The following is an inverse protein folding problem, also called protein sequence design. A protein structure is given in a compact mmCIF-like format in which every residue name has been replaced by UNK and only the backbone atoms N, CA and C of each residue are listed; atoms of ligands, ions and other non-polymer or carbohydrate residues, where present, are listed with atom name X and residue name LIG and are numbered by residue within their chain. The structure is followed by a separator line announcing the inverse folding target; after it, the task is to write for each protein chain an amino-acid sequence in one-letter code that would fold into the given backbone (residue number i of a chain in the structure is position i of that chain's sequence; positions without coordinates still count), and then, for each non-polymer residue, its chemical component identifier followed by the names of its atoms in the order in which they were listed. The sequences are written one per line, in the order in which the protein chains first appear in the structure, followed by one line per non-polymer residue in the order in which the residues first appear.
data_IF_060435373680
#
_entry.id   IF_060435373680
#
_cell.length_a   1.000
_cell.length_b   1.000
_cell.length_c   1.000
_cell.angle_alpha   90.00
_cell.angle_beta   90.00
_cell.angle_gamma   90.00
#
_symmetry.space_group_name_H-M   'P 1'
#
loop_
_entity.id
_entity.type
_entity.pdbx_description
1 polymer ?
#
# COMPACT_ATOMS: atom_id res chain seq x y z
N UNK A 1 10.23 14.99 11.05
CA UNK A 1 11.47 13.92 10.97
C UNK A 1 12.60 14.85 12.16
N UNK A 2 13.02 16.02 12.36
CA UNK A 2 13.93 16.39 13.99
C UNK A 2 13.66 16.10 15.43
N UNK A 3 12.28 16.43 15.45
CA UNK A 3 11.25 16.07 16.40
C UNK A 3 11.19 14.70 17.09
N UNK A 4 11.00 13.70 15.79
CA UNK A 4 10.95 12.33 16.27
C UNK A 4 12.29 11.73 15.99
N UNK A 5 13.62 11.89 15.46
CA UNK A 5 14.29 10.88 15.17
C UNK A 5 15.89 12.26 16.35
N UNK A 6 15.70 13.34 16.41
CA UNK A 6 16.57 13.51 16.83
C UNK A 6 17.63 13.87 16.14
N UNK A 7 18.86 13.70 17.07
CA UNK A 7 20.26 13.37 16.30
C UNK A 7 20.39 12.46 14.86
N UNK A 8 19.68 10.98 15.22
CA UNK A 8 19.45 10.17 14.27
C UNK A 8 19.35 10.74 13.16
N UNK A 9 18.74 11.93 12.92
CA UNK A 9 18.10 12.57 11.68
C UNK A 9 19.08 13.67 10.69
N UNK A 10 19.45 13.54 9.95
CA UNK A 10 20.57 14.41 8.83
C UNK A 10 19.52 15.37 7.65
N UNK A 11 19.43 16.24 7.95
CA UNK A 11 18.52 17.40 7.42
C UNK A 11 19.46 17.49 6.15
N UNK A 12 20.40 17.83 6.19
CA UNK A 12 21.10 18.00 4.61
C UNK A 12 20.68 16.77 3.48
N UNK A 13 20.13 15.63 3.92
CA UNK A 13 20.13 14.62 2.98
C UNK A 13 19.05 14.23 3.21
N UNK A 14 17.80 14.89 4.02
CA UNK A 14 16.85 14.36 4.31
C UNK A 14 16.50 13.11 4.67
N UNK A 15 17.40 12.60 5.34
CA UNK A 15 17.38 10.75 5.53
C UNK A 15 17.65 11.05 7.21
N UNK A 16 17.47 9.65 7.75
CA UNK A 16 18.10 9.35 9.10
C UNK A 16 18.11 8.18 9.15
N UNK A 17 18.61 7.28 10.77
CA UNK A 17 18.74 6.39 11.15
C UNK A 17 18.27 6.15 12.29
N UNK A 18 17.36 5.31 12.78
CA UNK A 18 16.53 4.56 13.64
C UNK A 18 16.63 3.63 14.19
N UNK A 19 16.22 3.34 15.51
CA UNK A 19 16.00 2.60 15.88
C UNK A 19 14.38 2.12 16.30
N UNK A 20 13.96 1.14 15.63
CA UNK A 20 12.38 0.95 15.24
C UNK A 20 11.97 -0.36 15.76
N UNK A 21 10.59 -0.72 16.18
CA UNK A 21 10.23 -2.27 15.96
C UNK A 21 10.12 -2.81 14.81
N UNK A 22 10.45 -4.12 14.69
CA UNK A 22 10.43 -4.72 13.86
C UNK A 22 8.87 -4.89 13.19
N UNK A 23 8.71 -5.16 11.72
CA UNK A 23 7.15 -5.58 11.68
C UNK A 23 6.64 -7.12 12.39
N UNK A 24 7.40 -8.24 11.66
CA UNK A 24 6.76 -9.34 12.50
C UNK A 24 7.10 -9.85 13.61
N UNK A 25 7.69 -9.40 14.22
CA UNK A 25 8.27 -9.13 16.32
C UNK A 25 8.35 -7.83 16.31
N UNK A 26 7.64 -7.24 17.12
CA UNK A 26 6.80 -6.02 17.24
C UNK A 26 7.66 -6.05 18.77
N UNK A 27 8.12 -7.18 19.58
CA UNK A 27 9.18 -7.03 20.61
C UNK A 27 10.53 -7.07 20.28
N UNK A 28 11.12 -7.39 18.97
CA UNK A 28 12.75 -6.88 18.26
C UNK A 28 12.75 -5.37 18.05
N UNK A 29 13.82 -5.41 17.55
CA UNK A 29 13.76 -3.72 17.22
C UNK A 29 15.05 -3.56 16.54
N UNK A 30 15.24 -3.35 15.69
CA UNK A 30 16.41 -2.61 14.41
C UNK A 30 16.51 -1.17 13.50
N UNK A 31 17.59 -1.51 13.27
CA UNK A 31 18.12 -0.09 12.91
C UNK A 31 17.69 0.22 11.56
N UNK A 32 16.75 1.27 11.10
CA UNK A 32 16.29 1.78 9.99
C UNK A 32 17.02 3.01 9.48
N UNK A 33 17.14 2.65 8.27
CA UNK A 33 17.42 4.01 7.54
C UNK A 33 16.09 4.74 6.65
N UNK A 34 15.90 6.01 7.60
CA UNK A 34 14.32 6.52 7.45
C UNK A 34 14.34 7.55 6.35
N UNK A 35 13.25 7.55 5.50
CA UNK A 35 12.65 8.88 4.89
C UNK A 35 11.27 9.57 4.86
N UNK A 36 11.22 11.08 4.77
CA UNK A 36 10.47 11.75 4.99
C UNK A 36 9.44 11.14 4.36
N UNK A 37 8.38 10.78 3.89
CA UNK A 37 7.86 10.80 2.88
C UNK A 37 5.93 11.57 2.53
N UNK A 38 5.51 12.24 3.97
CA UNK A 38 4.78 13.55 3.41
C UNK A 38 4.04 13.36 5.11
N UNK A 39 3.86 15.09 5.04
CA UNK A 39 3.27 15.33 6.83
C UNK A 39 2.01 16.24 6.37
N UNK A 40 0.97 16.28 7.36
CA UNK A 40 -0.16 16.67 7.75
C UNK A 40 -0.25 17.80 8.75
N UNK A 41 -0.91 18.77 8.89
CA UNK A 41 -1.57 19.59 10.04
C UNK A 41 -3.33 18.94 9.71
N UNK A 42 -3.53 18.36 11.03
CA UNK A 42 -5.01 18.21 11.24
C UNK A 42 -5.77 19.14 11.71
N UNK A 43 -7.21 19.29 11.25
CA UNK A 43 -7.93 20.57 11.85
C UNK A 43 -8.05 20.29 13.06
N UNK A 44 -7.19 18.97 14.30
CA UNK A 44 -7.24 19.29 15.68
C UNK A 44 -5.98 19.85 16.18
N UNK A 45 -5.12 20.59 14.83
CA UNK A 45 -3.57 20.93 15.47
C UNK A 45 -2.70 20.10 15.60
N UNK A 46 -3.37 18.81 15.76
CA UNK A 46 -2.15 17.90 15.56
C UNK A 46 -1.42 17.18 14.25
N UNK A 47 -0.20 17.13 14.09
CA UNK A 47 0.97 17.09 12.80
C UNK A 47 0.41 15.37 12.43
N UNK A 48 0.65 14.86 11.64
CA UNK A 48 1.29 13.64 10.84
C UNK A 48 1.90 13.73 10.29
N UNK A 49 2.88 12.65 10.53
CA UNK A 49 4.54 12.79 9.60
C UNK A 49 4.01 10.65 9.44
N UNK A 50 4.19 11.24 7.95
CA UNK A 50 4.76 9.56 7.23
C UNK A 50 6.20 9.03 6.95
N UNK A 51 6.67 8.27 7.33
CA UNK A 51 7.63 7.95 7.00
C UNK A 51 8.16 6.44 6.69
N UNK A 52 8.79 6.48 5.82
CA UNK A 52 8.81 5.07 5.31
C UNK A 52 10.49 4.77 5.79
N UNK A 53 10.16 3.32 6.32
CA UNK A 53 11.72 2.53 6.63
C UNK A 53 12.12 1.39 5.92
N UNK A 54 13.57 1.54 5.69
CA UNK A 54 14.26 0.58 5.22
C UNK A 54 15.47 -0.06 6.03
N UNK A 55 15.64 -1.32 5.91
CA UNK A 55 16.29 -1.93 6.83
C UNK A 55 17.88 -1.66 6.65
N UNK A 56 18.79 -1.03 7.39
CA UNK A 56 20.25 -0.55 7.27
C UNK A 56 20.79 -1.49 7.79
N UNK A 57 22.24 -1.70 6.79
CA UNK A 57 23.45 -2.19 7.40
C UNK A 57 24.07 -1.97 8.24
N UNK A 58 23.76 -0.53 9.03
CA UNK A 58 24.36 -0.23 10.33
C UNK A 58 24.06 -0.04 11.71
N UNK A 59 24.85 -0.27 13.15
CA UNK A 59 24.41 -0.59 13.85
C UNK A 59 23.52 0.23 14.71
N UNK A 60 23.38 0.60 16.16
CA UNK A 60 22.63 1.12 16.56
C UNK A 60 23.75 2.33 17.54
N UNK A 61 25.10 2.31 17.55
CA UNK A 61 25.88 3.18 17.89
C UNK A 61 25.90 4.02 16.51
N UNK A 62 25.92 3.72 15.14
CA UNK A 62 25.78 4.38 14.38
C UNK A 62 24.69 5.64 14.16
N UNK A 63 23.84 5.55 14.89
CA UNK A 63 22.77 6.62 14.86
C UNK A 63 23.37 8.03 15.82
N UNK A 64 23.26 9.44 14.39
CA UNK A 64 23.50 10.44 14.77
C UNK A 64 24.86 10.68 14.44
N UNK A 65 26.13 9.25 13.94
CA UNK A 65 26.93 9.99 13.54
C UNK A 65 26.74 10.41 11.92
N UNK A 66 27.84 11.35 11.63
CA UNK A 66 27.67 11.88 9.70
C UNK A 66 27.43 11.16 8.89
N UNK A 67 27.74 9.73 8.26
CA UNK A 67 27.34 8.92 7.43
C UNK A 67 26.25 7.80 7.53
N UNK A 68 25.45 7.89 6.84
CA UNK A 68 24.84 6.75 6.69
C UNK A 68 24.91 6.32 5.52
N UNK A 69 24.99 5.38 5.69
CA UNK A 69 24.98 4.14 4.19
C UNK A 69 23.94 3.88 3.31
N UNK A 70 23.85 3.86 2.40
CA UNK A 70 22.14 3.08 1.60
C UNK A 70 21.48 2.13 2.26
N UNK A 71 20.34 2.12 2.25
CA UNK A 71 19.87 1.12 2.77
C UNK A 71 19.67 -0.32 1.68
N UNK A 72 19.28 -1.72 2.85
CA UNK A 72 19.23 -2.74 1.93
C UNK A 72 18.62 -3.55 1.02
N UNK A 73 17.58 -2.64 0.68
CA UNK A 73 16.26 -3.02 0.09
C UNK A 73 16.44 -3.54 -1.37
N UNK A 74 16.66 -4.81 -1.66
CA UNK A 74 15.84 -5.65 -2.40
C UNK A 74 14.66 -5.28 -3.22
N UNK A 75 15.10 -5.90 -4.59
CA UNK A 75 13.62 -5.11 -5.44
C UNK A 75 12.44 -6.13 -5.12
N UNK A 76 11.90 -7.04 -4.31
CA UNK A 76 11.12 -7.32 -3.68
C UNK A 76 10.69 -6.86 -2.49
N UNK A 77 11.60 -6.29 -1.78
CA UNK A 77 11.69 -5.96 -0.51
C UNK A 77 10.33 -4.52 -0.49
N UNK A 78 9.45 -4.78 0.82
CA UNK A 78 8.34 -3.61 0.66
C UNK A 78 9.41 -2.42 1.68
N UNK A 79 8.79 -1.56 1.60
CA UNK A 79 8.91 -0.68 2.65
C UNK A 79 8.36 -0.46 3.69
N UNK A 80 8.51 0.22 4.70
CA UNK A 80 8.10 0.24 5.91
C UNK A 80 7.33 1.35 6.37
N UNK A 81 5.79 1.24 6.38
CA UNK A 81 5.34 2.54 6.91
C UNK A 81 5.62 2.56 8.39
N UNK A 82 6.12 3.45 8.44
CA UNK A 82 5.75 4.81 10.03
C UNK A 82 5.14 5.91 9.93
N UNK A 83 4.08 6.15 11.38
CA UNK A 83 2.81 7.00 11.45
C UNK A 83 3.48 7.58 12.91
N UNK A 84 3.81 9.19 12.77
CA UNK A 84 4.06 9.78 14.08
C UNK A 84 3.23 10.80 14.06
N UNK A 85 2.59 10.89 15.08
CA UNK A 85 1.31 11.81 15.45
C UNK A 85 2.13 12.87 16.57
N UNK A 86 2.17 14.44 16.18
CA UNK A 86 2.81 15.28 17.03
C UNK A 86 2.02 16.41 17.54
N UNK A 87 2.09 17.06 18.41
CA UNK A 87 1.74 18.07 18.74
C UNK A 87 2.49 19.32 19.16
N UNK A 88 2.22 20.35 18.91
CA UNK A 88 2.77 21.85 18.86
C UNK A 88 2.87 21.70 20.21
N UNK A 89 4.42 22.61 20.79
CA UNK A 89 4.52 23.00 21.78
C UNK A 89 4.07 24.02 22.33
N UNK A 90 4.01 24.74 23.76
CA UNK A 90 4.00 25.95 24.16
C UNK A 90 5.72 26.50 24.24
N UNK A 91 6.15 27.49 22.80
CA UNK A 91 7.49 27.74 23.28
C UNK A 91 8.05 27.50 21.72
N UNK A 92 7.34 26.30 20.67
CA UNK A 92 7.78 26.55 19.98
C UNK A 92 8.60 24.79 19.59
N UNK A 93 8.07 24.22 18.06
CA UNK A 93 8.85 22.87 18.19
C UNK A 93 7.25 21.81 18.88
N UNK A 94 7.63 20.77 18.15
CA UNK A 94 6.70 19.40 18.24
C UNK A 94 7.60 18.33 19.05
N UNK A 95 6.20 18.05 19.72
CA UNK A 95 6.07 16.43 20.98
C UNK A 95 5.54 15.62 19.88
N UNK A 96 6.13 14.46 20.05
CA UNK A 96 5.39 13.08 19.48
C UNK A 96 4.63 12.76 20.92
N UNK A 97 3.57 12.39 20.07
CA UNK A 97 2.09 11.99 21.07
C UNK A 97 1.99 10.61 20.92
N UNK A 98 2.12 10.11 19.35
CA UNK A 98 1.98 8.48 19.03
C UNK A 98 3.17 8.13 18.35
N UNK A 99 3.10 7.16 18.16
CA UNK A 99 4.45 6.12 17.45
C UNK A 99 3.41 4.81 16.99
N UNK A 100 3.71 4.85 15.83
CA UNK A 100 3.13 3.51 14.98
C UNK A 100 4.50 3.23 14.21
N UNK A 101 5.35 2.73 14.88
CA UNK A 101 6.54 1.91 14.10
C UNK A 101 6.19 1.18 13.49
N UNK A 102 6.67 0.74 12.06
CA UNK A 102 6.76 -0.39 11.21
C UNK A 102 5.09 -1.19 11.17
N UNK A 103 4.17 -0.17 10.97
CA UNK A 103 2.85 -0.55 10.86
C UNK A 103 2.14 -1.99 9.87
N UNK A 104 2.93 -1.14 8.74
CA UNK A 104 2.69 -1.81 7.11
C UNK A 104 3.70 -1.98 6.26
N UNK A 105 3.85 -3.08 5.49
CA UNK A 105 4.80 -3.17 4.56
C UNK A 105 4.10 -3.07 2.89
N UNK A 106 4.41 -2.43 2.58
CA UNK A 106 3.94 -1.32 1.31
C UNK A 106 4.99 -1.24 0.09
N UNK A 107 4.68 -1.57 -0.84
CA UNK A 107 5.37 -1.12 -2.22
C UNK A 107 6.20 -2.23 -2.59
N UNK A 108 7.68 -1.89 -2.84
CA UNK A 108 8.50 -2.65 -3.43
C UNK A 108 9.82 -1.48 -3.59
N UNK A 109 10.88 -2.43 -3.68
CA UNK A 109 12.07 -1.62 -3.85
C UNK A 109 12.51 -0.65 -2.69
N UNK A 110 12.28 -1.20 -1.55
CA UNK A 110 12.11 -0.93 0.13
C UNK A 110 11.14 0.64 0.36
N UNK A 111 10.36 0.76 -0.75
CA UNK A 111 9.29 2.37 -0.76
C UNK A 111 8.12 1.55 -1.38
N UNK A 112 7.47 2.71 -0.90
CA UNK A 112 5.63 3.19 -1.01
C UNK A 112 5.56 4.61 -1.38
N UNK A 113 4.72 4.85 -2.45
CA UNK A 113 4.51 6.30 -2.64
C UNK A 113 2.67 6.32 -2.90
N UNK A 114 2.02 7.25 -3.55
CA UNK A 114 1.32 7.12 -3.62
C UNK A 114 0.34 7.71 -2.57
N UNK A 115 0.87 8.51 -1.48
CA UNK A 115 0.27 8.80 -0.06
C UNK A 115 -0.70 10.29 -0.53
N UNK A 116 -2.71 9.59 -0.11
CA UNK A 116 -3.23 10.61 -0.17
C UNK A 116 -3.90 10.99 1.40
N UNK A 117 -4.47 11.62 1.75
CA UNK A 117 -4.86 12.44 3.17
C UNK A 117 -6.64 11.90 2.93
N UNK A 118 -7.31 11.10 2.35
CA UNK A 118 -9.25 11.46 2.55
C UNK A 118 -9.87 11.43 3.68
N UNK A 119 -11.21 12.01 4.16
CA UNK A 119 -12.07 12.07 5.29
C UNK A 119 -12.61 10.45 4.96
N UNK A 120 -12.26 9.38 5.43
CA UNK A 120 -13.23 8.00 5.85
C UNK A 120 -14.44 8.19 6.79
N UNK A 121 -14.72 9.17 7.10
CA UNK A 121 -16.18 9.37 7.58
C UNK A 121 -15.83 10.75 8.26
N UNK A 122 -17.03 11.13 8.83
CA UNK A 122 -17.28 12.32 9.37
C UNK A 122 -16.48 12.38 10.87
N UNK A 123 -14.95 13.57 10.65
CA UNK A 123 -14.14 13.83 11.53
C UNK A 123 -13.13 12.40 11.66
N UNK A 124 -13.35 11.92 10.71
CA UNK A 124 -12.25 10.19 10.53
C UNK A 124 -11.10 10.69 9.66
N UNK A 125 -9.89 11.42 9.65
CA UNK A 125 -8.77 11.43 9.17
C UNK A 125 -8.36 10.11 8.60
N UNK A 126 -7.91 10.10 6.97
CA UNK A 126 -7.40 8.83 7.08
C UNK A 126 -6.18 9.24 6.34
N UNK A 127 -5.88 7.99 6.00
CA UNK A 127 -4.03 7.48 5.23
C UNK A 127 -4.66 6.61 4.14
N UNK A 128 -4.49 7.07 3.00
CA UNK A 128 -4.55 6.51 1.73
C UNK A 128 -3.58 5.88 1.34
N UNK A 129 -2.89 4.78 0.61
CA UNK A 129 -1.51 4.54 -0.19
C UNK A 129 -1.67 3.34 -1.08
N UNK A 130 -1.39 4.50 -2.26
CA UNK A 130 -1.42 3.65 -3.54
C UNK A 130 0.15 2.90 -3.73
N UNK A 131 0.15 1.31 -3.85
CA UNK A 131 1.33 0.95 -3.62
C UNK A 131 1.18 -0.11 -5.08
N UNK A 132 2.90 -0.58 -5.12
CA UNK A 132 3.00 -2.29 -5.90
C UNK A 132 3.82 -2.61 -5.80
N UNK A 133 3.81 -3.45 -7.49
CA UNK A 133 5.22 -3.74 -7.60
C UNK A 133 4.90 -4.11 -8.75
N UNK A 134 6.51 -4.14 -9.70
CA UNK A 134 6.49 -4.31 -11.48
C UNK A 134 7.18 -5.34 -11.42
N UNK A 135 7.71 -5.95 -12.11
CA UNK A 135 8.72 -6.65 -12.51
C UNK A 135 8.32 -7.81 -13.69
N UNK A 136 9.61 -8.01 -14.23
CA UNK A 136 8.94 -9.36 -15.43
C UNK A 136 8.04 -9.05 -16.05
N UNK A 137 7.78 -8.01 -17.03
CA UNK A 137 6.97 -7.67 -17.61
C UNK A 137 5.74 -7.25 -17.31
N UNK A 138 5.48 -8.09 -15.89
CA UNK A 138 3.53 -7.34 -14.97
C UNK A 138 3.99 -6.06 -14.11
N UNK A 139 3.05 -5.15 -13.89
CA UNK A 139 2.78 -4.63 -12.61
C UNK A 139 1.62 -4.91 -12.05
N UNK A 140 1.24 -4.90 -10.64
CA UNK A 140 0.38 -4.69 -9.29
C UNK A 140 0.51 -3.56 -8.78
N UNK A 141 -1.24 -3.70 -8.47
CA UNK A 141 -1.25 -2.47 -7.40
C UNK A 141 -2.23 -2.63 -6.28
N UNK A 142 -2.21 -2.23 -4.88
CA UNK A 142 -3.39 -2.24 -4.19
C UNK A 142 -3.13 -0.78 -3.34
N UNK A 143 -4.37 -0.51 -2.84
CA UNK A 143 -4.49 0.64 -1.89
C UNK A 143 -4.58 -0.48 -0.31
N UNK A 144 -3.94 0.75 0.45
CA UNK A 144 -3.91 0.58 1.92
C UNK A 144 -4.93 1.37 2.83
N UNK A 145 -5.65 1.01 3.21
CA UNK A 145 -6.10 2.40 4.40
C UNK A 145 -5.80 1.95 5.63
N UNK A 146 -6.22 3.63 6.09
CA UNK A 146 -5.83 3.76 7.79
C UNK A 146 -6.39 4.54 8.31
N UNK A 147 -6.96 4.12 9.77
CA UNK A 147 -7.74 5.72 10.49
C UNK A 147 -7.16 6.53 11.48
N UNK A 148 -6.23 7.38 11.03
CA UNK A 148 -5.37 8.33 11.93
C UNK A 148 -6.34 8.80 13.48
N UNK A 149 -7.70 8.58 13.75
CA UNK A 149 -7.92 8.90 14.19
C UNK A 149 -8.21 7.64 15.45
N UNK A 150 -7.89 6.67 15.49
CA UNK A 150 -7.64 5.21 16.12
C UNK A 150 -6.23 5.34 16.41
N UNK A 151 -6.55 4.78 17.79
CA UNK A 151 -5.01 4.73 18.52
C UNK A 151 -4.87 3.59 18.36
N UNK A 152 -5.15 2.37 17.75
CA UNK A 152 -4.05 0.94 17.29
C UNK A 152 -3.80 1.19 15.71
N UNK A 153 -4.08 2.19 15.28
CA UNK A 153 -4.09 2.38 13.45
C UNK A 153 -3.87 1.29 12.68
N UNK A 154 -5.14 0.47 12.53
CA UNK A 154 -5.48 -0.54 12.24
C UNK A 154 -5.46 -0.25 10.41
N UNK A 155 -5.23 -1.37 9.85
CA UNK A 155 -5.21 -1.60 8.45
C UNK A 155 -6.52 -1.50 8.09
N UNK A 156 -7.31 -0.96 7.65
CA UNK A 156 -8.87 -0.83 7.14
C UNK A 156 -8.97 -1.56 5.92
N UNK A 157 -8.37 -1.80 4.60
CA UNK A 157 -7.93 -2.00 3.37
C UNK A 157 -8.74 -3.69 3.11
N UNK A 158 -9.92 -3.62 2.13
CA UNK A 158 -10.18 -4.99 1.58
C UNK A 158 -9.18 -6.26 1.82
N UNK A 159 -9.82 -7.36 2.08
CA UNK A 159 -9.26 -8.43 1.22
C UNK A 159 -8.65 -8.80 -0.29
N UNK A 160 -9.10 -8.21 -1.01
CA UNK A 160 -9.05 -8.19 -2.48
C UNK A 160 -8.83 -6.35 -2.52
N UNK A 161 -7.89 -5.86 -2.65
CA UNK A 161 -7.53 -4.33 -2.55
C UNK A 161 -6.58 -4.18 -3.39
N UNK A 162 -6.49 -5.01 -4.77
CA UNK A 162 -5.68 -4.37 -5.85
C UNK A 162 -6.58 -3.43 -6.97
N UNK A 163 -6.18 -2.34 -7.44
CA UNK A 163 -6.79 -1.26 -7.63
C UNK A 163 -6.14 -1.43 -9.60
N UNK A 164 -4.60 -2.12 -9.63
CA UNK A 164 -4.40 -2.53 -11.16
C UNK A 164 -3.88 -3.57 -11.40
N UNK A 165 -3.84 -4.51 -12.51
CA UNK A 165 -2.66 -4.97 -12.63
C UNK A 165 -2.67 -5.55 -14.37
N UNK A 166 -1.52 -5.75 -14.64
CA UNK A 166 -1.39 -5.69 -16.93
C UNK A 166 -0.33 -6.50 -16.46
N UNK A 167 -0.01 -6.68 -17.97
CA UNK A 167 1.47 -7.82 -18.35
C UNK A 167 1.64 -7.23 -19.73
N UNK A 168 1.98 -5.63 -19.98
CA UNK A 168 2.00 -4.84 -21.36
C UNK A 168 3.31 -5.37 -21.60
N UNK A 169 4.59 -5.49 -20.36
CA UNK A 169 5.93 -5.82 -20.96
C UNK A 169 6.30 -7.67 -21.33
N UNK A 170 5.43 -8.03 -21.35
CA UNK A 170 5.37 -9.64 -21.59
C UNK A 170 4.54 -9.61 -22.63
N UNK A 171 4.06 -8.76 -22.89
CA UNK A 171 2.94 -8.40 -24.16
C UNK A 171 4.04 -9.55 -25.98
N UNK A 172 5.47 -9.41 -25.84
CA UNK A 172 5.79 -9.91 -26.82
C UNK A 172 6.00 -11.07 -27.08
N UNK A 173 5.22 -12.05 -26.42
CA UNK A 173 5.33 -13.80 -26.84
C UNK A 173 3.70 -13.94 -27.68
N UNK A 174 3.47 -14.97 -28.75
CA UNK A 174 2.75 -15.15 -29.68
C UNK A 174 1.39 -16.00 -28.87
N UNK A 175 1.97 -16.32 -27.49
CA UNK A 175 0.86 -16.57 -26.84
C UNK A 175 0.08 -16.24 -25.70
N UNK A 176 0.42 -15.05 -25.21
CA UNK A 176 -0.02 -14.45 -24.02
C UNK A 176 -0.63 -13.15 -24.51
N UNK A 177 -2.22 -12.90 -24.55
CA UNK A 177 -2.97 -12.11 -24.57
C UNK A 177 -2.61 -10.64 -23.48
N UNK A 178 -2.65 -9.53 -24.20
CA UNK A 178 -1.90 -8.23 -23.39
C UNK A 178 -3.98 -7.77 -23.09
N UNK A 179 -3.39 -7.21 -21.39
CA UNK A 179 -4.13 -6.97 -20.42
C UNK A 179 -3.82 -6.01 -19.53
N UNK A 180 -4.86 -5.09 -19.43
CA UNK A 180 -4.99 -4.34 -18.45
C UNK A 180 -5.73 -4.04 -17.53
N UNK A 181 -5.98 -4.16 -16.26
CA UNK A 181 -7.42 -3.53 -15.62
C UNK A 181 -6.95 -2.71 -14.35
N UNK A 182 -7.55 -1.25 -14.47
CA UNK A 182 -6.99 -0.65 -13.88
C UNK A 182 -8.79 0.39 -13.35
N UNK A 183 -8.52 0.42 -11.67
CA UNK A 183 -9.44 0.69 -10.65
C UNK A 183 -9.40 1.92 -10.44
N UNK A 184 -10.52 3.22 -10.59
CA UNK A 184 -10.40 4.81 -9.57
C UNK A 184 -11.19 4.22 -8.64
N UNK A 185 -10.75 4.71 -7.27
CA UNK A 185 -11.22 4.63 -6.00
C UNK A 185 -11.92 5.98 -5.73
N UNK A 186 -12.79 5.93 -4.45
CA UNK A 186 -13.48 7.02 -3.90
C UNK A 186 -14.12 6.35 -3.08
N UNK A 187 -14.52 7.54 -1.80
CA UNK A 187 -15.46 7.19 -0.63
C UNK A 187 -16.54 7.91 -1.39
N UNK A 188 -17.79 7.08 -1.18
CA UNK A 188 -19.17 7.46 -1.58
C UNK A 188 -19.83 7.52 0.21
N UNK A 189 -21.05 8.06 0.25
CA UNK A 189 -21.65 8.43 1.18
C UNK A 189 -21.82 7.17 2.54
N UNK A 190 -21.78 7.19 3.39
CA UNK A 190 -21.60 6.40 4.30
C UNK A 190 -23.31 6.19 4.47
N UNK A 191 -23.78 4.86 4.93
CA UNK A 191 -25.17 4.39 5.38
C UNK A 191 -24.99 5.31 6.46
N UNK A 192 -26.85 5.16 7.14
CA UNK A 192 -26.96 6.05 8.28
C UNK A 192 -26.49 5.55 9.51
N UNK A 193 -26.19 5.74 9.99
CA UNK A 193 -25.33 5.14 11.57
C UNK A 193 -23.60 4.65 11.47
N UNK A 194 -22.93 4.98 10.02
CA UNK A 194 -21.99 4.19 9.71
C UNK A 194 -20.88 4.57 9.97
N UNK A 195 -19.48 3.80 10.96
CA UNK A 195 -18.50 4.61 11.15
C UNK A 195 -18.01 5.13 9.99
N UNK A 196 -17.39 4.60 8.67
CA UNK A 196 -16.88 4.83 7.53
C UNK A 196 -17.60 5.33 5.96
N UNK A 197 -17.59 5.99 5.41
CA UNK A 197 -18.09 6.14 3.88
C UNK A 197 -17.54 4.92 3.54
N UNK A 198 -18.93 4.36 2.24
CA UNK A 198 -18.30 3.36 1.36
C UNK A 198 -17.29 3.77 0.52
N UNK A 199 -16.32 2.46 0.43
CA UNK A 199 -15.30 2.50 -0.55
C UNK A 199 -15.96 2.03 -1.94
N UNK A 200 -15.43 3.29 -3.14
CA UNK A 200 -15.94 2.64 -4.33
C UNK A 200 -15.18 2.48 -5.09
N UNK A 201 -15.03 1.52 -6.11
CA UNK A 201 -14.07 0.80 -7.28
C UNK A 201 -14.57 1.46 -8.23
N UNK A 202 -14.27 1.92 -9.03
CA UNK A 202 -14.73 2.08 -10.67
C UNK A 202 -13.74 1.28 -11.52
N UNK A 203 -13.57 0.50 -11.83
CA UNK A 203 -12.89 -0.46 -12.56
C UNK A 203 -13.28 -0.42 -14.22
N UNK A 204 -12.00 -0.51 -15.20
CA UNK A 204 -11.63 -0.54 -16.57
C UNK A 204 -10.92 -1.21 -16.79
N UNK A 205 -10.71 -1.24 -18.49
CA UNK A 205 -9.68 -2.31 -19.20
C UNK A 205 -10.20 -3.20 -19.90
N UNK A 206 -9.05 -4.00 -20.06
CA UNK A 206 -9.53 -5.54 -20.33
C UNK A 206 -8.65 -6.71 -19.94
N UNK A 207 -9.16 -7.73 -19.22
CA UNK A 207 -9.09 -8.69 -18.76
C UNK A 207 -8.57 -10.32 -19.20
N UNK A 208 -7.62 -11.20 -19.31
CA UNK A 208 -7.51 -12.52 -20.12
C UNK A 208 -8.70 -13.31 -19.62
N UNK A 209 -9.46 -13.23 -20.75
CA UNK A 209 -10.25 -14.82 -20.78
C UNK A 209 -10.17 -15.79 -20.30
N UNK A 210 -10.30 -16.07 -19.32
CA UNK A 210 -9.65 -17.82 -18.75
C UNK A 210 -10.56 -18.51 -19.53
N UNK A 211 -9.96 -19.83 -20.11
CA UNK A 211 -10.42 -20.60 -21.01
C UNK A 211 -11.14 -21.76 -20.00
N UNK A 212 -12.49 -22.12 -20.70
CA UNK A 212 -12.87 -22.80 -18.89
C UNK A 212 -11.88 -24.28 -18.96
N UNK A 213 -12.09 -24.12 -17.48
CA UNK A 213 -10.87 -25.75 -17.34
C UNK A 213 -11.69 -26.70 -17.96
N UNK A 214 -10.82 -26.81 -19.12
CA UNK A 214 -11.43 -28.55 -19.73
C UNK A 214 -11.76 -29.57 -18.34
N UNK A 215 -13.07 -30.00 -18.47
CA UNK A 215 -13.39 -31.29 -17.84
C UNK A 215 -11.83 -32.29 -18.61
N UNK A 216 -11.36 -32.68 -17.54
CA UNK A 216 -10.41 -33.92 -18.41
C UNK A 216 -11.13 -34.80 -19.13
N UNK A 217 -10.62 -34.36 -20.61
CA UNK A 217 -11.07 -35.36 -22.10
C UNK A 217 -10.24 -36.23 -21.97
N UNK A 218 -10.78 -37.11 -21.70
CA UNK A 218 -10.32 -39.12 -22.07
C UNK A 218 -9.14 -39.20 -22.85
N UNK A 219 -8.39 -40.01 -22.40
CA UNK A 219 -7.10 -40.08 -22.81
C UNK A 219 -7.16 -41.08 -24.32
N UNK A 220 -8.28 -40.94 -25.42
CA UNK A 220 -8.71 -41.40 -26.70
C UNK A 220 -8.86 -40.24 -27.59
N UNK A 221 -7.75 -40.42 -28.18
CA UNK A 221 -7.45 -39.39 -29.91
C UNK A 221 -8.44 -38.44 -29.88
N UNK A 222 -8.09 -37.20 -29.64
CA UNK A 222 -7.94 -35.48 -30.43
C UNK A 222 -6.54 -35.29 -30.97
N UNK A 223 -6.90 -34.98 -32.08
CA UNK A 223 -6.18 -34.36 -32.95
C UNK A 223 -5.69 -33.21 -32.70
N UNK A 224 -4.09 -32.72 -32.32
CA UNK A 224 -3.63 -31.33 -31.88
C UNK A 224 -5.03 -30.19 -32.17
N UNK A 225 -5.40 -29.96 -31.22
CA UNK A 225 -6.56 -29.04 -30.98
C UNK A 225 -5.65 -27.56 -31.15
N UNK A 226 -5.79 -26.90 -32.43
CA UNK A 226 -5.12 -25.61 -32.15
C UNK A 226 -5.04 -24.57 -30.67
N UNK A 227 -4.24 -24.73 -29.71
CA UNK A 227 -4.13 -23.60 -28.60
C UNK A 227 -5.32 -22.74 -28.72
N UNK A 228 -6.50 -22.22 -28.00
CA UNK A 228 -7.08 -21.43 -28.58
C UNK A 228 -6.28 -19.94 -28.48
N UNK A 229 -6.71 -18.68 -29.03
CA UNK A 229 -5.78 -18.06 -29.26
C UNK A 229 -6.40 -17.03 -27.85
N UNK A 230 -5.29 -16.02 -28.09
CA UNK A 230 -5.51 -15.86 -26.56
C UNK A 230 -6.59 -14.36 -26.62
N UNK A 231 -7.27 -14.80 -25.68
CA UNK A 231 -8.25 -13.64 -25.85
C UNK A 231 -8.68 -12.38 -24.72
N UNK A 232 -8.87 -11.42 -24.61
CA UNK A 232 -9.76 -10.64 -23.59
C UNK A 232 -10.60 -10.14 -23.43
N UNK A 233 -11.48 -9.95 -22.48
CA UNK A 233 -12.82 -9.39 -21.71
C UNK A 233 -12.64 -8.47 -21.63
N UNK A 234 -13.47 -7.43 -22.34
CA UNK A 234 -13.72 -5.65 -21.99
C UNK A 234 -13.99 -5.70 -20.21
N UNK A 235 -13.41 -4.90 -19.62
CA UNK A 235 -13.92 -4.61 -18.22
C UNK A 235 -14.35 -3.25 -18.43
N UNK A 236 -15.68 -3.15 -17.69
CA UNK A 236 -16.72 -1.76 -17.19
C UNK A 236 -17.54 -1.86 -15.81
N UNK A 237 -17.11 -2.46 -14.72
CA UNK A 237 -17.48 -2.87 -13.39
C UNK A 237 -17.35 -2.04 -12.42
N UNK A 238 -18.25 -1.56 -11.22
CA UNK A 238 -18.19 -1.10 -9.85
C UNK A 238 -18.01 -2.11 -9.08
N UNK A 239 -16.87 -2.03 -8.16
CA UNK A 239 -17.39 -2.79 -6.38
C UNK A 239 -17.15 -1.65 -5.89
N UNK A 240 -18.25 -2.07 -4.85
CA UNK A 240 -18.70 -1.29 -3.35
C UNK A 240 -18.67 -2.02 -2.44
N UNK A 241 -17.69 -1.42 -1.79
CA UNK A 241 -17.33 -1.77 -0.45
C UNK A 241 -17.77 -0.93 1.08
N UNK A 242 -18.13 -1.91 1.92
CA UNK A 242 -18.59 -1.58 3.37
C UNK A 242 -17.43 -1.95 4.35
N UNK A 243 -17.36 -0.88 5.38
CA UNK A 243 -16.81 -1.83 6.45
C UNK A 243 -17.78 -2.56 7.71
N UNK A 244 -16.99 -3.59 7.47
CA UNK A 244 -18.09 -4.33 8.55
C UNK A 244 -18.11 -4.71 10.13
N UNK A 245 -17.11 -3.58 10.86
CA UNK A 245 -16.80 -3.20 11.90
C UNK A 245 -15.33 -3.89 12.41
N UNK A 246 -14.57 -4.23 10.85
CA UNK A 246 -13.01 -4.75 11.46
C UNK A 246 -12.34 -4.46 9.74
N UNK A 247 -13.00 -4.11 8.72
CA UNK A 247 -12.22 -3.79 7.49
C UNK A 247 -13.54 -3.65 6.54
N UNK A 248 -12.48 -2.71 5.31
CA UNK A 248 -13.78 -3.14 4.19
C UNK A 248 -13.67 -4.21 3.69
N UNK A 249 -15.25 -4.69 3.28
CA UNK A 249 -15.50 -6.20 2.67
C UNK A 249 -16.71 -6.30 1.41
N UNK A 250 -16.34 -7.00 0.28
CA UNK A 250 -17.41 -6.31 -0.75
C UNK A 250 -18.62 -6.50 -0.60
N UNK A 251 -19.66 -5.37 -0.93
CA UNK A 251 -21.15 -5.27 -0.56
C UNK A 251 -21.54 -5.58 -2.05
N UNK A 252 -21.23 -4.98 -2.98
CA UNK A 252 -21.97 -5.05 -4.33
C UNK A 252 -20.66 -5.32 -5.66
N UNK A 253 -21.07 -5.81 -6.99
CA UNK A 253 -20.00 -5.74 -7.74
C UNK A 253 -18.81 -6.88 -7.21
N UNK A 254 -17.96 -6.93 -8.10
CA UNK A 254 -16.47 -7.77 -7.93
C UNK A 254 -15.87 -6.77 -8.40
N UNK A 255 -14.33 -7.49 -7.93
CA UNK A 255 -12.86 -6.63 -8.15
C UNK A 255 -12.61 -7.44 -9.31
N UNK A 256 -12.69 -7.41 -10.59
CA UNK A 256 -12.13 -8.11 -11.82
C UNK A 256 -10.74 -8.13 -11.81
N UNK A 257 -9.58 -7.45 -10.99
CA UNK A 257 -8.07 -7.51 -10.99
C UNK A 257 -7.50 -8.52 -10.71
N UNK A 258 -6.77 -9.04 -11.87
CA UNK A 258 -6.59 -10.80 -12.19
C UNK A 258 -5.40 -10.65 -11.23
N UNK A 259 -4.69 -11.84 -10.71
CA UNK A 259 -3.28 -12.45 -9.85
C UNK A 259 -1.73 -12.02 -11.22
N UNK A 260 -0.92 -11.91 -10.58
CA UNK A 260 0.46 -12.09 -11.21
C UNK A 260 1.32 -12.78 -11.09
#
# INVERSE_FOLDING_TARGET
MRAVFGAGYQSAANVGLAMLSDYDDRSERSVYYVTPVTHKLLDSGDAVLIVNAQLSSQNEDDIGKAKIDDPLSGHGEPGRLNVFILRAQAGGGWSVIRRHENVAQLGSNGQFSGVQWPMLGTDRPGLAIEHGWMGQGYAIGFLALFDLSDPALPELTPEQSKLYAENEGACDEPKTACWSVVGTWRFDTAAEGAKYKDLVIDFSGAAPELAAKEEEASEEAAEPIAAPEPSTKKIAVTARYKFDGKRYRLASGENPVPDI
#
